data_IF_392275959187
#
_entry.id   IF_392275959187
#
_cell.length_a   1.000
_cell.length_b   1.000
_cell.length_c   1.000
_cell.angle_alpha   90.00
_cell.angle_beta   90.00
_cell.angle_gamma   90.00
#
_symmetry.space_group_name_H-M   'P 1'
#
loop_
_entity.id
_entity.type
_entity.pdbx_description
1 polymer ?
#
# COMPACT_ATOMS: atom_id res chain seq x y z
N UNK A 1 0.44 16.05 4.15
CA UNK A 1 -0.86 15.37 4.45
C UNK A 1 -1.38 14.11 4.03
N UNK A 2 -1.00 13.12 4.30
CA UNK A 2 -1.15 12.11 4.42
C UNK A 2 -0.43 10.93 4.89
N UNK A 3 0.17 11.48 6.94
CA UNK A 3 1.44 10.45 7.18
C UNK A 3 0.78 9.19 7.57
N UNK A 4 0.13 8.03 6.90
CA UNK A 4 -0.36 6.61 7.91
C UNK A 4 0.16 5.99 7.91
N UNK A 5 -0.05 4.70 6.93
CA UNK A 5 0.25 3.25 6.80
C UNK A 5 2.21 3.74 5.89
N UNK A 6 2.44 4.20 5.17
CA UNK A 6 3.61 4.04 4.30
C UNK A 6 4.85 4.63 5.11
N UNK A 7 4.18 5.87 6.09
CA UNK A 7 5.63 6.59 6.81
C UNK A 7 5.46 5.40 7.76
N UNK A 8 4.60 4.90 8.64
CA UNK A 8 5.12 4.58 9.86
C UNK A 8 5.58 3.18 9.24
N UNK A 9 5.60 1.78 8.51
CA UNK A 9 6.30 1.30 8.00
C UNK A 9 7.82 1.71 7.68
N UNK A 10 7.88 2.81 6.44
CA UNK A 10 8.92 3.28 6.43
C UNK A 10 9.91 4.06 7.60
N UNK A 11 9.22 4.01 8.67
CA UNK A 11 10.31 4.67 10.16
C UNK A 11 10.29 3.41 10.69
N UNK A 12 9.73 2.54 10.58
CA UNK A 12 10.15 0.82 11.40
C UNK A 12 9.99 -0.11 10.66
N UNK A 13 11.11 -0.12 9.66
CA UNK A 13 10.96 -1.06 8.43
C UNK A 13 10.79 -2.30 9.02
N UNK A 14 11.19 -2.88 10.54
CA UNK A 14 11.64 -4.18 10.17
C UNK A 14 10.77 -4.81 11.50
N UNK A 15 9.45 -4.06 12.03
CA UNK A 15 8.40 -4.09 12.46
C UNK A 15 7.14 -4.57 12.27
N UNK A 16 7.16 -4.88 10.62
CA UNK A 16 5.35 -5.40 10.18
C UNK A 16 5.59 -6.37 9.36
N UNK A 17 4.69 -7.43 9.25
CA UNK A 17 5.14 -8.46 8.59
C UNK A 17 4.85 -8.14 6.93
N UNK A 18 3.80 -7.45 6.61
CA UNK A 18 3.32 -6.85 5.35
C UNK A 18 2.65 -5.37 5.61
N UNK A 19 2.31 -4.64 4.73
CA UNK A 19 1.76 -3.02 4.55
C UNK A 19 0.18 -3.29 3.50
N UNK A 20 -0.46 -3.11 4.32
CA UNK A 20 -1.84 -2.68 3.11
C UNK A 20 -2.01 -0.83 3.19
N UNK A 21 -1.61 -0.40 2.33
CA UNK A 21 -1.98 0.83 2.10
C UNK A 21 -3.41 1.62 1.17
N UNK A 22 -4.28 2.05 2.44
CA UNK A 22 -5.36 2.48 1.39
C UNK A 22 -5.81 4.01 0.78
N UNK A 23 -6.05 4.05 -0.22
CA UNK A 23 -6.28 5.81 -0.22
C UNK A 23 -5.39 6.55 -0.30
N UNK A 24 -3.96 6.61 0.08
CA UNK A 24 -3.12 7.42 0.83
C UNK A 24 -1.53 7.80 -0.63
N UNK A 25 -0.84 8.50 0.28
CA UNK A 25 0.49 9.13 -0.16
C UNK A 25 1.52 8.55 0.65
N UNK A 26 2.72 8.19 0.10
CA UNK A 26 3.60 8.14 0.85
C UNK A 26 5.10 8.96 0.43
N UNK A 27 6.10 8.17 0.37
CA UNK A 27 7.63 9.49 0.39
C UNK A 27 8.86 8.28 -0.59
N UNK A 28 8.28 8.45 -1.68
CA UNK A 28 8.79 7.52 -2.39
C UNK A 28 10.09 7.16 -2.92
N UNK A 29 11.26 8.36 -2.50
CA UNK A 29 12.95 7.93 -2.41
C UNK A 29 13.33 7.26 -0.98
N UNK A 30 12.16 7.44 0.12
CA UNK A 30 12.39 6.15 0.77
C UNK A 30 12.00 5.10 0.82
N UNK A 31 11.22 4.18 0.10
CA UNK A 31 10.02 2.84 -0.81
C UNK A 31 11.77 1.86 -0.61
N UNK A 32 12.80 1.80 -0.31
CA UNK A 32 14.06 1.12 -1.00
C UNK A 32 14.32 0.06 1.00
N UNK A 33 13.80 1.43 1.84
CA UNK A 33 13.98 1.38 3.25
C UNK A 33 12.66 0.01 3.72
N UNK A 34 11.70 0.03 3.13
CA UNK A 34 10.68 -1.21 3.06
C UNK A 34 10.80 -2.30 2.02
N UNK A 35 11.51 -2.08 0.87
CA UNK A 35 11.82 -3.26 -0.45
C UNK A 35 11.09 -4.27 0.17
N UNK A 36 11.58 -5.05 1.22
CA UNK A 36 11.87 -6.89 2.14
C UNK A 36 10.48 -6.65 1.95
N UNK A 37 9.30 -5.69 2.45
CA UNK A 37 7.55 -5.64 2.98
C UNK A 37 7.04 -6.41 2.57
N UNK A 38 6.05 -7.56 1.87
CA UNK A 38 5.04 -7.57 1.52
C UNK A 38 4.46 -6.27 1.64
N UNK A 39 3.91 -6.01 0.35
CA UNK A 39 2.86 -4.94 -0.16
C UNK A 39 1.92 -5.17 -0.68
N UNK A 40 0.50 -4.70 -0.29
CA UNK A 40 -0.43 -4.55 -1.07
C UNK A 40 -1.20 -3.15 -1.21
N UNK A 41 -1.35 -2.39 -2.08
CA UNK A 41 -2.01 -1.37 -2.14
C UNK A 41 -3.47 -0.82 -2.74
N UNK A 42 -4.35 -0.56 -2.20
CA UNK A 42 -5.58 -0.13 -2.83
C UNK A 42 -6.15 1.12 -3.22
N UNK A 43 -6.45 1.74 -4.12
CA UNK A 43 -7.07 3.33 -4.15
C UNK A 43 -8.09 3.08 -5.52
N UNK A 44 -9.30 3.95 -5.00
CA UNK A 44 -10.03 4.49 -6.13
C UNK A 44 -9.28 5.64 -7.10
N UNK A 45 -9.99 4.64 -8.21
CA UNK A 45 -9.38 5.50 -9.75
C UNK A 45 -10.18 6.81 -10.10
N UNK A 46 -11.48 7.10 -9.02
CA UNK A 46 -12.09 8.58 -8.95
C UNK A 46 -11.78 9.31 -7.68
N UNK A 47 -11.05 9.07 -6.92
CA UNK A 47 -10.92 9.72 -5.76
C UNK A 47 -10.39 10.83 -5.72
N UNK A 48 -11.52 11.76 -5.49
CA UNK A 48 -11.99 13.43 -5.22
C UNK A 48 -11.05 13.67 -4.18
N UNK A 49 -10.29 13.13 -3.65
CA UNK A 49 -9.42 13.75 -2.12
C UNK A 49 -7.85 13.86 -2.35
N UNK A 50 -7.39 12.27 -2.86
CA UNK A 50 -6.22 12.00 -2.93
C UNK A 50 -6.31 11.36 -4.46
N UNK A 51 -5.04 12.05 -5.10
CA UNK A 51 -5.03 11.22 -6.44
C UNK A 51 -4.56 9.79 -6.04
N UNK A 52 -5.11 9.09 -7.26
CA UNK A 52 -4.70 7.71 -7.28
C UNK A 52 -2.87 7.35 -7.53
N UNK A 53 -2.64 8.75 -8.24
CA UNK A 53 -0.90 8.62 -8.75
C UNK A 53 0.08 8.56 -7.26
N UNK A 54 -0.70 9.10 -6.18
CA UNK A 54 0.12 9.28 -4.57
C UNK A 54 0.07 7.80 -4.64
N UNK A 55 -0.63 6.78 -4.62
CA UNK A 55 -0.65 5.62 -4.72
C UNK A 55 0.78 4.76 -5.27
N UNK A 56 0.24 4.96 -7.25
CA UNK A 56 0.96 4.73 -8.40
C UNK A 56 2.77 4.76 -7.66
N UNK A 57 3.06 6.12 -7.25
CA UNK A 57 4.21 6.53 -7.49
C UNK A 57 4.69 6.12 -6.17
N UNK A 58 4.26 5.36 -5.20
CA UNK A 58 4.86 4.55 -4.22
C UNK A 58 5.35 2.91 -4.72
N UNK A 59 4.40 2.63 -5.49
CA UNK A 59 4.10 1.23 -6.05
C UNK A 59 5.37 1.17 -7.22
N UNK A 60 5.52 2.09 -7.87
CA UNK A 60 6.55 2.41 -9.12
C UNK A 60 7.77 2.52 -7.93
N UNK A 61 7.91 3.17 -7.05
CA UNK A 61 9.33 2.97 -6.46
C UNK A 61 9.41 1.76 -5.37
N UNK A 62 8.47 1.05 -4.79
CA UNK A 62 8.89 -0.41 -4.48
C UNK A 62 9.67 -1.51 -5.65
N UNK A 63 8.94 -0.75 -6.96
CA UNK A 63 8.91 -2.17 -8.37
C UNK A 63 11.03 -1.55 -8.44
N UNK A 64 10.99 -0.77 -8.64
CA UNK A 64 12.04 0.05 -8.74
C UNK A 64 13.24 -0.76 -7.71
N UNK A 65 12.69 -0.47 -6.45
CA UNK A 65 13.65 -1.33 -5.58
C UNK A 65 13.79 -2.56 -5.84
N UNK A 66 13.30 -3.64 -6.59
CA UNK A 66 12.84 -4.80 -6.30
C UNK A 66 11.64 -5.56 -6.08
N UNK A 67 11.14 -4.77 -4.98
CA UNK A 67 9.48 -5.23 -4.37
C UNK A 67 8.81 -5.74 -5.64
N UNK A 68 8.14 -6.68 -5.41
CA UNK A 68 6.59 -7.41 -5.76
C UNK A 68 5.23 -6.52 -5.41
N UNK A 69 5.25 -5.33 -5.20
CA UNK A 69 3.89 -5.06 -4.59
C UNK A 69 3.24 -5.50 -5.38
N UNK A 70 1.79 -5.40 -4.81
CA UNK A 70 0.64 -5.92 -5.42
C UNK A 70 -0.39 -4.22 -5.29
N UNK A 71 -0.68 -3.93 -6.44
CA UNK A 71 -1.65 -2.53 -6.50
C UNK A 71 -3.37 -2.67 -7.03
N UNK A 72 -4.02 -2.69 -6.82
CA UNK A 72 -5.57 -2.68 -7.22
C UNK A 72 -6.45 -1.55 -7.23
N UNK A 73 -6.88 -1.06 -7.82
CA UNK A 73 -7.34 0.25 -8.69
C UNK A 73 -8.99 -0.16 -8.89
N UNK A 74 -10.10 0.36 -8.18
CA UNK A 74 -11.15 0.26 -8.25
C UNK A 74 -11.21 1.82 -9.86
N UNK A 75 -11.88 1.04 -10.59
CA UNK A 75 -11.98 1.77 -11.49
C UNK A 75 -13.45 3.07 -11.04
N UNK A 76 -14.07 2.80 -10.27
CA UNK A 76 -15.89 3.56 -10.13
C UNK A 76 -15.35 4.03 -8.66
N UNK A 77 -14.21 3.64 -7.66
CA UNK A 77 -14.53 4.12 -6.60
C UNK A 77 -13.77 5.65 -6.23
N UNK A 78 -14.66 6.19 -5.88
CA UNK A 78 -14.14 7.26 -4.91
C UNK A 78 -12.66 7.41 -3.90
N UNK A 79 -12.84 8.59 -2.94
CA UNK A 79 -12.01 7.96 -1.81
C UNK A 79 -12.17 6.91 -1.05
N UNK A 80 -13.35 6.77 -0.83
CA UNK A 80 -13.76 4.88 0.06
C UNK A 80 -13.90 3.85 -1.09
N UNK A 81 -12.39 3.17 -1.28
CA UNK A 81 -11.79 2.24 -1.85
C UNK A 81 -11.74 0.89 -0.85
N UNK A 82 -11.91 1.87 0.41
CA UNK A 82 -12.19 0.27 1.65
C UNK A 82 -13.00 -0.37 2.12
N UNK A 83 -14.14 0.21 1.64
CA UNK A 83 -15.68 -0.91 1.88
C UNK A 83 -15.83 -1.98 1.05
N UNK A 84 -14.74 -1.68 -0.43
CA UNK A 84 -14.29 -3.10 -1.76
C UNK A 84 -13.57 -3.64 -0.93
N UNK A 85 -12.33 -3.06 -0.85
CA UNK A 85 -11.32 -3.78 -0.23
C UNK A 85 -11.56 -4.77 0.97
N UNK A 86 -12.35 -4.29 2.52
CA UNK A 86 -12.40 -4.50 2.64
C UNK A 86 -13.59 -5.75 3.24
N UNK A 87 -14.33 -6.29 1.58
CA UNK A 87 -15.29 -7.08 1.48
C UNK A 87 -14.10 -8.27 1.19
N UNK A 88 -13.34 -7.88 0.58
CA UNK A 88 -12.76 -8.69 -0.29
C UNK A 88 -11.56 -9.96 0.99
N UNK A 89 -12.25 -11.55 0.93
CA UNK A 89 -11.95 -11.82 1.53
C UNK A 89 -10.47 -12.50 1.70
N UNK A 90 -9.55 -12.59 0.03
CA UNK A 90 -8.85 -12.47 -0.37
C UNK A 90 -7.22 -12.10 0.20
N UNK A 91 -7.93 -10.72 0.81
CA UNK A 91 -6.99 -9.60 1.20
C UNK A 91 -6.75 -10.29 2.90
N UNK A 92 -7.42 -10.95 3.82
CA UNK A 92 -7.53 -10.91 5.25
C UNK A 92 -6.61 -12.26 4.46
N UNK A 93 -7.00 -13.53 3.94
CA UNK A 93 -6.14 -14.52 3.34
C UNK A 93 -4.49 -14.49 3.23
N UNK A 94 -4.09 -13.06 2.21
CA UNK A 94 -3.37 -12.83 2.34
C UNK A 94 -2.16 -12.34 3.26
N UNK A 95 -2.63 -11.48 3.98
CA UNK A 95 -2.33 -10.38 5.09
C UNK A 95 -1.98 -12.11 6.33
N UNK A 96 -2.94 -13.16 6.59
CA UNK A 96 -2.53 -13.77 7.76
C UNK A 96 -1.64 -14.70 6.99
N UNK A 97 -1.18 -14.92 5.82
CA UNK A 97 0.05 -15.46 5.63
C UNK A 97 1.15 -15.30 4.78
N UNK A 98 0.79 -14.06 5.80
CA UNK A 98 2.33 -13.38 5.90
C UNK A 98 3.28 -13.44 7.07
N UNK A 99 4.87 -13.68 7.40
CA UNK A 99 5.04 -13.45 8.69
C UNK A 99 6.30 -12.69 8.12
N UNK A 100 6.65 -12.17 9.77
CA UNK A 100 8.05 -11.19 9.92
C UNK A 100 9.23 -12.02 10.24
N UNK A 101 9.75 -12.63 9.23
CA UNK A 101 11.21 -13.52 9.51
C UNK A 101 12.36 -13.15 10.03
N UNK A 102 12.28 -11.89 10.63
CA UNK A 102 13.68 -10.93 10.37
C UNK A 102 14.10 -10.90 12.27
#
# INVERSE_FOLDING_TARGET
MADRAWRLAIQNPNRFACLVPLCGGGDPPYAKKIKHLPVWAFHGRQDDLIPVSESQQMVDALHSAGNEARFTVYPDAKHDAWTETYRNEELFRWMLGQQNNR
#
